data_IF_424128339506
#
_entry.id   IF_424128339506
#
_cell.length_a   1.000
_cell.length_b   1.000
_cell.length_c   1.000
_cell.angle_alpha   90.00
_cell.angle_beta   90.00
_cell.angle_gamma   90.00
#
_symmetry.space_group_name_H-M   'P 1'
#
loop_
_entity.id
_entity.type
_entity.pdbx_description
1 polymer ?
#
# COMPACT_ATOMS: atom_id res chain seq x y z
N UNK A 1 9.27 12.86 12.76
CA UNK A 1 7.97 13.14 11.74
C UNK A 1 6.83 13.49 12.42
N UNK A 2 6.10 13.97 12.69
CA UNK A 2 4.72 13.92 13.62
C UNK A 2 3.57 13.09 13.08
N UNK A 3 2.63 12.35 13.91
CA UNK A 3 2.06 11.20 13.60
C UNK A 3 0.66 11.55 12.63
N UNK A 4 0.79 13.15 12.52
CA UNK A 4 -0.44 13.86 11.40
C UNK A 4 0.24 13.68 9.72
N UNK A 5 1.46 13.67 9.86
CA UNK A 5 2.12 13.32 8.44
C UNK A 5 2.66 12.56 8.41
N UNK A 6 2.47 11.32 9.20
CA UNK A 6 2.87 10.38 8.97
C UNK A 6 1.55 9.36 8.63
N UNK A 7 0.19 9.61 8.66
CA UNK A 7 -0.61 9.31 8.43
C UNK A 7 -1.09 9.68 6.87
N UNK A 8 -0.42 11.08 6.86
CA UNK A 8 -1.25 11.81 5.55
C UNK A 8 0.33 11.07 4.64
N UNK A 9 1.04 10.85 5.00
CA UNK A 9 2.10 10.09 4.02
C UNK A 9 1.55 8.83 3.59
N UNK A 10 1.35 7.84 4.80
CA UNK A 10 0.92 6.87 4.21
C UNK A 10 -0.37 6.26 3.50
N UNK A 11 -1.30 7.24 4.02
CA UNK A 11 -2.64 7.62 3.38
C UNK A 11 -2.66 7.99 1.52
N UNK A 12 -1.37 8.72 1.40
CA UNK A 12 -1.22 9.08 -0.24
C UNK A 12 -0.65 8.16 -0.65
N UNK A 13 0.56 7.34 -0.27
CA UNK A 13 1.43 6.66 -0.92
C UNK A 13 0.40 5.46 -1.48
N UNK A 14 0.93 4.94 -2.77
CA UNK A 14 0.45 3.59 -3.79
C UNK A 14 0.28 1.99 -2.83
N UNK A 15 -0.50 1.54 -2.51
CA UNK A 15 -0.56 0.40 -1.41
C UNK A 15 -1.18 -1.01 -2.23
N UNK A 16 -1.29 -0.74 -3.59
CA UNK A 16 -2.11 -2.31 -4.03
C UNK A 16 -1.45 -3.50 -3.34
N UNK A 17 -2.51 -4.59 -2.89
CA UNK A 17 -1.59 -5.89 -2.83
C UNK A 17 -0.89 -6.82 -3.43
N UNK A 18 0.43 -7.07 -2.73
CA UNK A 18 1.82 -6.86 -3.92
C UNK A 18 2.67 -6.04 -4.49
N UNK A 19 1.70 -4.60 -4.04
CA UNK A 19 2.98 -3.71 -4.47
C UNK A 19 3.16 -2.59 -3.42
N UNK A 20 3.13 -2.73 -2.24
CA UNK A 20 3.06 -2.21 -1.39
C UNK A 20 4.42 -1.61 -0.92
N UNK A 21 5.32 -1.60 -1.64
CA UNK A 21 6.84 -0.65 -1.49
C UNK A 21 7.13 0.55 -0.93
N UNK A 22 5.98 1.38 -1.50
CA UNK A 22 6.25 2.56 -1.20
C UNK A 22 5.60 2.81 0.60
N UNK A 23 4.52 2.14 0.50
CA UNK A 23 4.27 1.93 2.50
C UNK A 23 5.05 1.55 3.23
N UNK A 24 6.10 0.22 2.82
CA UNK A 24 6.85 -0.13 3.14
C UNK A 24 8.28 0.80 3.61
N UNK A 25 8.31 1.64 2.45
CA UNK A 25 9.79 2.59 2.92
C UNK A 25 8.88 3.67 3.72
N UNK A 26 8.31 4.01 3.64
CA UNK A 26 7.51 5.12 4.48
C UNK A 26 7.77 4.55 5.95
N UNK A 27 7.68 3.29 6.08
CA UNK A 27 7.56 2.54 7.60
C UNK A 27 8.72 2.33 8.37
N UNK A 28 9.71 1.87 6.99
CA UNK A 28 10.75 1.72 7.90
C UNK A 28 11.98 2.83 7.87
N UNK A 29 11.63 3.81 6.45
CA UNK A 29 12.21 5.06 7.30
C UNK A 29 11.72 5.94 8.62
N UNK A 30 10.10 5.84 9.23
CA UNK A 30 9.70 6.35 9.67
C UNK A 30 10.18 5.53 11.17
N UNK A 31 10.33 4.38 10.98
CA UNK A 31 10.85 3.77 12.06
C UNK A 31 12.72 4.30 12.73
N UNK A 32 13.31 4.01 11.48
CA UNK A 32 14.44 4.53 11.57
C UNK A 32 14.69 6.05 11.86
N UNK A 33 14.19 6.81 11.41
CA UNK A 33 13.92 8.45 12.08
C UNK A 33 13.33 8.64 13.39
N UNK A 34 12.66 8.01 14.11
CA UNK A 34 11.79 7.79 15.31
C UNK A 34 12.57 6.69 15.89
N UNK A 35 13.92 6.40 15.77
CA UNK A 35 14.85 5.39 16.78
C UNK A 35 13.85 4.48 17.03
N UNK A 36 12.92 3.91 16.39
CA UNK A 36 11.62 3.03 17.36
C UNK A 36 12.26 1.44 17.91
N UNK A 37 13.40 1.20 16.74
CA UNK A 37 13.93 0.02 16.98
C UNK A 37 14.21 -0.48 15.04
N UNK A 38 15.26 -1.86 15.51
CA UNK A 38 15.71 -2.55 14.29
C UNK A 38 14.22 -3.13 13.12
N UNK A 39 14.03 -1.94 12.12
CA UNK A 39 13.36 -2.26 10.71
C UNK A 39 13.32 -2.96 9.89
N UNK A 40 12.75 -4.70 9.20
CA UNK A 40 13.27 -5.18 8.53
C UNK A 40 11.64 -5.42 7.52
N UNK A 41 11.96 -5.96 6.23
CA UNK A 41 11.05 -6.64 5.55
C UNK A 41 11.17 -8.14 5.15
N UNK A 42 9.87 -8.49 5.12
CA UNK A 42 10.36 -9.80 4.38
C UNK A 42 9.74 -9.79 2.30
N UNK A 43 9.74 -11.12 1.78
CA UNK A 43 9.75 -11.58 0.55
C UNK A 43 7.83 -11.14 0.44
N UNK A 44 7.34 -10.84 0.97
CA UNK A 44 5.91 -10.72 1.12
C UNK A 44 5.48 -9.43 1.95
N UNK A 45 6.59 -8.56 1.40
CA UNK A 45 6.47 -6.59 1.80
C UNK A 45 5.68 -6.26 3.52
N UNK A 46 5.79 -7.83 4.17
CA UNK A 46 5.29 -7.76 5.64
C UNK A 46 6.58 -6.99 6.19
N UNK A 47 6.77 -5.61 6.68
CA UNK A 47 7.32 -4.45 7.94
C UNK A 47 7.39 -5.34 9.15
N UNK A 48 8.47 -5.60 9.88
CA UNK A 48 8.62 -6.29 11.02
C UNK A 48 9.81 -4.84 12.05
N UNK A 49 8.90 -4.33 12.55
CA UNK A 49 9.86 -3.58 13.96
C UNK A 49 10.04 -3.44 15.15
N UNK A 50 10.94 -4.21 15.63
CA UNK A 50 11.40 -4.72 16.57
C UNK A 50 12.05 -3.32 17.80
N UNK A 51 10.78 -2.97 18.59
CA UNK A 51 10.89 -2.12 19.28
C UNK A 51 12.14 -1.93 20.29
N UNK A 52 12.95 -1.15 20.81
CA UNK A 52 14.01 -1.26 21.59
C UNK A 52 13.86 -1.46 22.96
N UNK A 53 12.27 -1.85 23.92
CA UNK A 53 12.35 -1.75 24.49
C UNK A 53 12.19 -3.34 24.82
N UNK A 54 12.16 -4.10 23.33
CA UNK A 54 11.53 -5.56 23.33
C UNK A 54 12.73 -6.22 23.75
N UNK A 55 12.87 -6.99 24.88
CA UNK A 55 14.03 -7.74 25.53
C UNK A 55 13.97 -9.25 24.96
N UNK A 56 13.00 -9.62 24.50
CA UNK A 56 12.78 -10.81 24.39
C UNK A 56 12.51 -11.65 25.08
N UNK A 57 11.99 -11.29 26.44
CA UNK A 57 11.57 -12.09 27.76
C UNK A 57 10.17 -11.70 27.43
N UNK A 58 9.06 -12.84 28.04
CA UNK A 58 7.65 -12.81 28.39
C UNK A 58 7.45 -11.68 29.44
N UNK A 59 6.49 -11.44 29.12
CA UNK A 59 5.27 -11.35 27.96
C UNK A 59 5.71 -10.86 26.64
N UNK A 60 5.84 -11.03 25.92
CA UNK A 60 5.77 -10.19 24.07
C UNK A 60 4.74 -9.46 24.02
N UNK A 61 4.79 -8.84 23.48
CA UNK A 61 3.10 -7.82 23.03
C UNK A 61 3.30 -7.73 21.35
N UNK A 62 2.40 -8.58 20.83
CA UNK A 62 2.42 -7.69 18.90
C UNK A 62 1.40 -6.77 18.67
N UNK A 63 1.94 -5.84 17.80
CA UNK A 63 0.98 -5.13 17.34
C UNK A 63 0.43 -5.19 15.88
N UNK A 64 -0.10 -5.02 15.29
CA UNK A 64 -0.47 -5.90 13.35
C UNK A 64 -1.43 -4.84 13.05
N UNK A 65 -1.18 -4.20 11.53
CA UNK A 65 -2.09 -3.95 10.65
C UNK A 65 -1.77 -4.02 9.60
N UNK A 66 -2.77 -4.17 8.62
CA UNK A 66 -2.49 -4.28 7.37
C UNK A 66 -1.98 -3.11 6.91
N UNK A 67 -1.06 -3.04 5.61
CA UNK A 67 -0.62 -1.89 4.89
C UNK A 67 -1.07 -2.14 3.56
N UNK A 68 -1.68 -2.65 2.59
CA UNK A 68 -2.41 -2.64 1.72
C UNK A 68 -3.86 -2.31 1.54
N UNK A 69 -4.09 -1.52 0.21
CA UNK A 69 -5.38 -1.10 0.01
C UNK A 69 -6.29 -1.42 -1.20
N UNK A 70 -7.36 -1.10 -1.23
CA UNK A 70 -8.54 -1.75 -2.03
C UNK A 70 -8.21 -0.52 -3.62
N UNK A 71 -7.53 -2.00 -4.73
CA UNK A 71 -7.10 -1.80 -5.48
C UNK A 71 -7.37 -2.35 -6.78
N UNK A 72 -6.77 -2.07 -7.94
CA UNK A 72 -7.15 -3.14 -9.06
C UNK A 72 -6.25 -3.50 -10.24
N UNK A 73 -6.16 -4.56 -10.18
CA UNK A 73 -5.32 -5.33 -11.30
C UNK A 73 -5.40 -5.38 -12.69
N UNK A 74 -4.79 -4.75 -13.30
CA UNK A 74 -5.14 -4.75 -14.99
C UNK A 74 -5.18 -6.31 -15.75
N UNK A 75 -6.11 -6.82 -15.90
CA UNK A 75 -6.12 -7.88 -16.81
C UNK A 75 -5.98 -7.54 -18.42
N UNK A 76 -6.60 -7.21 -19.12
CA UNK A 76 -6.65 -6.74 -20.44
C UNK A 76 -6.05 -5.42 -20.86
N UNK A 77 -5.71 -5.03 -21.87
CA UNK A 77 -5.93 -3.63 -22.68
C UNK A 77 -6.37 -4.32 -24.39
N UNK A 78 -7.50 -3.18 -23.79
CA UNK A 78 -8.63 -3.82 -25.19
C UNK A 78 -8.35 -2.91 -26.58
N UNK A 79 -8.54 -3.62 -27.75
CA UNK A 79 -8.42 -2.84 -29.28
C UNK A 79 -8.67 -1.19 -29.06
N UNK A 80 -9.72 -0.85 -28.48
CA UNK A 80 -10.15 0.68 -28.17
C UNK A 80 -9.56 1.17 -27.37
N UNK A 81 -7.99 0.74 -26.93
CA UNK A 81 -7.47 1.77 -25.70
C UNK A 81 -7.67 1.73 -24.24
N UNK A 82 -8.88 0.95 -23.98
CA UNK A 82 -9.53 1.05 -22.84
C UNK A 82 -9.22 -0.33 -21.94
N UNK A 83 -8.93 -0.37 -20.68
CA UNK A 83 -8.66 -1.15 -19.83
C UNK A 83 -9.89 -2.25 -18.80
N UNK A 84 -9.90 -3.29 -19.03
CA UNK A 84 -10.02 -4.49 -18.58
C UNK A 84 -9.34 -4.69 -16.82
N UNK A 85 -9.87 -4.54 -15.66
CA UNK A 85 -9.55 -4.60 -14.47
C UNK A 85 -10.05 -5.82 -13.87
N UNK A 86 -9.27 -6.23 -12.55
CA UNK A 86 -10.10 -7.27 -11.86
C UNK A 86 -10.18 -6.29 -10.53
N UNK A 87 -10.96 -6.65 -9.46
CA UNK A 87 -10.83 -5.58 -8.38
C UNK A 87 -10.17 -6.76 -7.29
N UNK A 88 -9.22 -5.60 -6.19
CA UNK A 88 -8.62 -6.43 -5.55
C UNK A 88 -8.93 -5.58 -4.07
N UNK A 89 -9.34 -6.36 -3.20
CA UNK A 89 -9.89 -5.97 -1.49
C UNK A 89 -11.79 -6.04 -2.01
N UNK A 90 -12.18 -5.60 -0.59
CA UNK A 90 -14.06 -5.20 -0.75
C UNK A 90 -14.44 -4.10 -1.75
N UNK A 91 -14.58 -4.20 -2.75
CA UNK A 91 -14.93 -3.07 -3.76
C UNK A 91 -16.57 -3.49 -3.59
N UNK A 92 -17.30 -2.44 -3.54
CA UNK A 92 -18.90 -2.05 -3.82
C UNK A 92 -18.49 -1.94 -5.31
N UNK A 93 -19.11 -2.78 -5.92
CA UNK A 93 -19.67 -2.54 -7.47
C UNK A 93 -20.06 -1.07 -7.81
N UNK A 94 -21.14 -0.90 -7.09
CA UNK A 94 -21.76 0.43 -7.45
C UNK A 94 -20.87 1.34 -7.04
N UNK A 95 -20.16 2.15 -6.46
CA UNK A 95 -19.62 2.89 -6.25
C UNK A 95 -18.21 3.01 -7.26
N UNK A 96 -17.39 2.20 -7.87
CA UNK A 96 -16.90 2.04 -8.26
C UNK A 96 -16.62 3.48 -9.97
N UNK A 97 -17.73 2.98 -10.33
CA UNK A 97 -17.74 4.04 -11.76
C UNK A 97 -17.57 5.50 -11.01
N UNK A 98 -16.84 5.97 -12.07
CA UNK A 98 -16.65 7.10 -12.13
C UNK A 98 -15.47 7.23 -11.05
N UNK A 99 -14.46 6.83 -10.32
CA UNK A 99 -13.37 7.28 -9.61
C UNK A 99 -12.35 7.28 -10.77
N UNK A 100 -11.54 8.18 -10.17
CA UNK A 100 -10.21 8.43 -11.09
C UNK A 100 -9.23 7.34 -10.22
N UNK A 101 -8.79 7.16 -11.27
CA UNK A 101 -7.45 5.97 -10.55
C UNK A 101 -5.86 6.33 -11.42
N UNK A 102 -5.13 6.05 -10.44
CA UNK A 102 -3.88 5.88 -10.95
C UNK A 102 -3.22 4.33 -11.40
N UNK A 103 -2.76 4.44 -12.79
CA UNK A 103 -2.22 3.07 -13.46
C UNK A 103 -0.62 3.15 -13.60
N UNK A 104 -0.11 2.17 -12.79
CA UNK A 104 0.95 1.96 -12.97
C UNK A 104 1.65 1.25 -14.27
N UNK A 105 2.59 1.84 -15.38
CA UNK A 105 2.77 0.95 -16.18
C UNK A 105 4.25 0.06 -15.95
N UNK A 106 4.51 -0.47 -16.72
CA UNK A 106 5.84 -1.47 -16.79
C UNK A 106 6.72 -0.59 -16.17
N UNK A 107 7.13 0.46 -16.83
CA UNK A 107 8.08 1.63 -16.86
C UNK A 107 7.70 1.96 -15.45
N UNK A 108 7.24 2.07 -14.48
CA UNK A 108 7.14 2.32 -13.42
C UNK A 108 6.53 3.77 -13.46
N UNK A 109 5.70 4.67 -14.38
CA UNK A 109 5.11 5.41 -14.34
C UNK A 109 3.42 5.26 -13.84
N UNK A 110 3.18 6.47 -13.33
CA UNK A 110 1.54 6.69 -13.36
C UNK A 110 1.16 7.27 -14.05
N UNK A 111 0.18 6.48 -14.95
CA UNK A 111 -0.62 7.12 -15.59
C UNK A 111 -2.17 7.48 -15.36
N UNK A 112 -3.37 8.18 -14.78
CA UNK A 112 -4.50 8.94 -14.65
C UNK A 112 -5.06 7.71 -15.54
N UNK A 113 -6.69 7.59 -14.85
CA UNK A 113 -7.49 7.08 -15.95
C UNK A 113 -8.92 7.55 -15.10
N UNK A 114 -9.99 7.21 -15.30
CA UNK A 114 -11.39 7.06 -14.95
C UNK A 114 -11.79 5.58 -15.12
N UNK A 115 -12.32 5.40 -14.14
CA UNK A 115 -13.41 4.07 -14.06
C UNK A 115 -14.62 4.36 -15.07
N UNK A 116 -15.16 4.28 -15.70
CA UNK A 116 -15.97 3.67 -17.04
C UNK A 116 -17.08 2.54 -16.35
N UNK A 117 -18.47 3.04 -16.36
CA UNK A 117 -19.56 2.21 -16.25
C UNK A 117 -19.60 1.87 -17.98
N UNK A 118 -19.97 0.31 -17.67
CA UNK A 118 -20.64 -0.33 -18.64
C UNK A 118 -21.99 -0.75 -18.70
#
# INVERSE_FOLDING_TARGET
MNSLKLIEALSNAYGACGFEDEVVEIAEKYAQDEELGAARHDCNLNVYIDAHKNTGKKPVVMVDAHSDECSFVVQAIKPNGTLRFLPLGGWSSYTVPAHKVKVQTYDGKWVSGIVAST
#
